data_IF_285854573186
#
_entry.id   IF_285854573186
#
_cell.length_a   1.000
_cell.length_b   1.000
_cell.length_c   1.000
_cell.angle_alpha   90.00
_cell.angle_beta   90.00
_cell.angle_gamma   90.00
#
_symmetry.space_group_name_H-M   'P 1'
#
loop_
_entity.id
_entity.type
_entity.pdbx_description
1 polymer ?
#
# COMPACT_ATOMS: atom_id res chain seq x y z
N UNK A 1 -1.33 -8.01 -3.95
CA UNK A 1 -1.38 -9.56 -4.47
C UNK A 1 -0.59 -10.09 -3.99
N UNK A 2 -0.05 -10.02 -2.66
CA UNK A 2 0.66 -11.23 -1.86
C UNK A 2 -0.08 -11.73 -1.01
N UNK A 3 -1.36 -11.21 -0.67
CA UNK A 3 -2.65 -12.07 0.25
C UNK A 3 -3.66 -12.53 -0.66
N UNK A 4 -4.12 -11.87 -2.09
CA UNK A 4 -4.96 -12.55 -2.92
C UNK A 4 -4.37 -12.87 -4.65
N UNK A 5 -4.25 -13.71 -4.48
CA UNK A 5 -3.31 -14.61 -5.76
C UNK A 5 -4.21 -14.72 -6.71
N UNK A 6 -5.23 -14.13 -7.07
CA UNK A 6 -6.28 -13.85 -7.84
C UNK A 6 -6.49 -12.86 -8.80
N UNK A 7 -7.45 -12.79 -10.22
CA UNK A 7 -7.39 -11.77 -10.97
C UNK A 7 -7.79 -10.70 -10.46
N UNK A 8 -7.67 -9.37 -10.75
CA UNK A 8 -8.31 -8.35 -10.15
C UNK A 8 -8.45 -6.93 -11.16
N UNK A 9 -9.94 -6.46 -10.85
CA UNK A 9 -9.98 -5.21 -11.89
C UNK A 9 -9.58 -3.85 -10.82
N UNK A 10 -8.99 -3.16 -11.28
CA UNK A 10 -8.25 -1.72 -10.22
C UNK A 10 -9.13 -0.57 -11.08
N UNK A 11 -9.20 0.67 -10.06
CA UNK A 11 -9.91 2.06 -10.66
C UNK A 11 -9.10 2.70 -9.92
N UNK A 12 -8.43 3.78 -10.88
CA UNK A 12 -7.50 4.65 -10.48
C UNK A 12 -7.90 5.97 -10.17
N UNK A 13 -7.92 6.96 -9.40
CA UNK A 13 -8.45 8.11 -9.13
C UNK A 13 -6.96 9.00 -8.53
N UNK A 14 -6.45 10.21 -9.72
CA UNK A 14 -5.40 10.71 -9.29
C UNK A 14 -6.12 12.14 -9.32
N UNK A 15 -5.60 13.14 -7.86
CA UNK A 15 -5.64 14.39 -8.12
C UNK A 15 -4.19 14.72 -8.63
N UNK A 16 -4.69 16.16 -9.38
CA UNK A 16 -3.12 16.48 -9.85
C UNK A 16 -3.00 18.58 -9.45
N UNK A 17 -2.28 19.03 -8.67
CA UNK A 17 -2.37 20.36 -8.82
C UNK A 17 -1.83 21.29 -10.17
N UNK A 18 -2.16 21.78 -10.25
CA UNK A 18 -2.07 22.38 -11.42
C UNK A 18 -1.55 22.31 -13.04
N UNK A 19 -1.53 22.45 -14.32
CA UNK A 19 -1.01 22.31 -15.36
C UNK A 19 0.52 22.38 -15.52
N UNK A 20 1.12 22.52 -14.54
CA UNK A 20 2.56 22.95 -14.63
C UNK A 20 3.58 22.11 -13.92
N UNK A 21 2.98 21.31 -13.33
CA UNK A 21 3.56 20.30 -12.68
C UNK A 21 3.31 18.94 -12.76
N UNK A 22 3.70 17.99 -13.25
CA UNK A 22 3.34 16.75 -13.37
C UNK A 22 2.89 15.56 -12.52
N UNK A 23 2.78 16.01 -11.49
CA UNK A 23 2.74 15.46 -10.12
C UNK A 23 1.58 15.21 -9.47
N UNK A 24 0.87 14.15 -9.46
CA UNK A 24 -0.27 13.73 -8.55
C UNK A 24 -0.15 14.08 -6.96
N UNK A 25 -0.83 15.07 -6.74
CA UNK A 25 -0.97 15.37 -5.26
C UNK A 25 -1.66 14.21 -4.00
N UNK A 26 -2.12 13.56 -4.35
CA UNK A 26 -3.33 12.38 -4.38
C UNK A 26 -3.39 11.11 -5.19
N UNK A 27 -3.59 10.36 -4.56
CA UNK A 27 -3.87 9.37 -5.78
C UNK A 27 -4.60 7.91 -4.85
N UNK A 28 -5.88 7.37 -5.12
CA UNK A 28 -6.55 6.65 -4.23
C UNK A 28 -6.65 5.28 -5.63
N UNK A 29 -5.97 3.92 -5.26
CA UNK A 29 -6.23 2.66 -6.05
C UNK A 29 -7.37 1.78 -5.23
N UNK A 30 -8.48 1.33 -6.23
CA UNK A 30 -9.42 0.03 -5.32
C UNK A 30 -8.88 -0.70 -6.48
N UNK A 31 -8.26 -2.10 -5.61
CA UNK A 31 -8.67 -3.26 -6.50
C UNK A 31 -9.61 -4.40 -5.80
N UNK A 32 -10.23 -4.62 -7.02
CA UNK A 32 -11.24 -5.99 -6.59
C UNK A 32 -11.24 -6.93 -7.31
N UNK A 33 -10.50 -7.82 -6.09
CA UNK A 33 -10.67 -9.30 -6.59
C UNK A 33 -12.17 -10.30 -6.03
N UNK A 34 -11.99 -11.07 -6.82
CA UNK A 34 -13.61 -11.85 -6.88
C UNK A 34 -14.17 -12.04 -5.20
N UNK A 35 -13.19 -12.34 -4.33
CA UNK A 35 -13.33 -12.44 -3.02
C UNK A 35 -12.99 -11.37 -1.56
N UNK A 36 -11.85 -9.96 -2.35
CA UNK A 36 -12.06 -9.53 -1.36
C UNK A 36 -11.73 -7.69 -2.27
N UNK A 37 -11.95 -6.54 -1.37
CA UNK A 37 -11.56 -5.35 -1.93
C UNK A 37 -10.27 -4.67 -1.19
N UNK A 38 -9.72 -4.29 -1.71
CA UNK A 38 -8.35 -3.55 -1.26
C UNK A 38 -8.04 -2.41 -2.15
N UNK A 39 -7.67 -1.18 -1.08
CA UNK A 39 -7.66 -0.04 -1.17
C UNK A 39 -6.40 0.68 -0.84
N UNK A 40 -5.87 1.71 -1.30
CA UNK A 40 -4.71 2.34 -1.74
C UNK A 40 -4.55 3.51 -1.35
N UNK A 41 -4.28 4.41 -0.75
CA UNK A 41 -3.92 5.58 -0.70
C UNK A 41 -2.70 6.42 -0.48
N UNK A 42 -2.13 7.21 -1.81
CA UNK A 42 -0.97 7.89 -1.07
C UNK A 42 -1.00 9.66 -1.57
N UNK A 43 -0.41 10.56 -0.53
CA UNK A 43 -0.65 12.09 -1.03
C UNK A 43 0.93 12.21 -0.81
N UNK A 44 1.08 13.28 -1.48
CA UNK A 44 2.10 14.60 -0.90
C UNK A 44 1.12 15.95 -0.99
N UNK A 45 1.78 16.13 0.35
CA UNK A 45 1.27 17.25 1.08
C UNK A 45 -0.31 17.05 1.72
N UNK A 46 -0.94 16.05 1.67
CA UNK A 46 -2.07 15.34 2.30
C UNK A 46 -1.68 14.40 3.62
N UNK A 47 -2.36 14.78 4.47
CA UNK A 47 -2.10 13.91 5.58
C UNK A 47 -2.74 12.88 5.45
N UNK A 48 -2.50 11.59 5.63
CA UNK A 48 -3.64 10.59 5.39
C UNK A 48 -2.80 9.51 6.57
N UNK A 49 -3.61 8.65 7.21
CA UNK A 49 -3.56 8.09 8.52
C UNK A 49 -2.40 7.02 8.52
N UNK A 50 -1.88 6.40 7.35
CA UNK A 50 -0.53 5.85 7.37
C UNK A 50 -0.75 4.17 8.24
N UNK A 51 -2.04 3.95 8.46
CA UNK A 51 -2.14 2.52 9.01
C UNK A 51 -2.55 1.60 8.08
N UNK A 52 -2.63 0.03 8.30
CA UNK A 52 -2.62 -0.87 7.82
C UNK A 52 -3.93 -1.60 8.72
N UNK A 53 -5.55 -1.96 7.50
CA UNK A 53 -6.24 -2.39 8.34
C UNK A 53 -6.64 -3.61 7.21
N UNK A 54 -6.88 -5.19 7.77
CA UNK A 54 -7.10 -6.00 7.41
C UNK A 54 -8.49 -6.60 7.71
N UNK A 55 -9.64 -6.24 6.95
CA UNK A 55 -10.69 -6.65 7.64
C UNK A 55 -11.28 -8.02 6.99
N UNK A 56 -11.97 -8.79 8.02
CA UNK A 56 -12.62 -10.15 7.66
C UNK A 56 -13.59 -10.44 8.66
N UNK A 57 -14.33 -11.24 8.02
CA UNK A 57 -16.01 -11.72 8.86
C UNK A 57 -15.61 -11.64 10.46
N UNK A 58 -14.74 -12.25 11.04
CA UNK A 58 -14.53 -12.36 12.65
C UNK A 58 -13.82 -11.42 13.30
N UNK A 59 -13.30 -10.43 12.80
CA UNK A 59 -12.73 -9.58 12.89
C UNK A 59 -11.96 -8.67 12.18
N UNK A 60 -10.55 -7.63 12.56
CA UNK A 60 -9.24 -7.37 11.51
C UNK A 60 -8.27 -7.12 12.00
N UNK A 61 -7.04 -7.31 11.15
CA UNK A 61 -5.78 -6.45 11.62
C UNK A 61 -5.66 -5.11 11.60
N UNK A 62 -5.20 -5.12 12.39
CA UNK A 62 -4.90 -3.28 12.87
C UNK A 62 -3.42 -3.02 12.91
N UNK A 63 -3.04 -2.70 11.96
CA UNK A 63 -1.04 -1.86 12.09
C UNK A 63 -1.22 -0.69 12.42
N UNK A 64 -0.98 -0.05 13.01
CA UNK A 64 -0.80 1.17 13.23
C UNK A 64 0.14 2.16 12.62
N UNK A 65 -0.14 3.00 12.44
CA UNK A 65 0.94 4.65 11.85
C UNK A 65 2.36 4.32 12.42
N UNK A 66 3.22 4.55 11.65
CA UNK A 66 3.20 4.38 10.03
C UNK A 66 3.26 2.53 9.74
N UNK A 67 2.53 2.02 9.62
CA UNK A 67 2.26 0.73 9.21
C UNK A 67 4.04 0.05 8.54
N UNK A 68 4.40 0.56 8.14
CA UNK A 68 5.69 0.00 7.18
C UNK A 68 6.91 0.31 8.54
N UNK A 69 7.06 0.89 9.50
CA UNK A 69 7.97 1.33 10.55
C UNK A 69 7.30 0.86 12.36
N UNK A 70 6.14 0.22 12.60
CA UNK A 70 6.13 0.04 13.66
C UNK A 70 6.41 -1.36 14.13
N UNK A 71 6.60 -2.08 15.25
CA UNK A 71 7.17 -2.70 15.51
C UNK A 71 5.88 -4.01 16.46
N UNK A 72 4.37 -3.78 16.20
CA UNK A 72 2.92 -4.53 16.66
C UNK A 72 2.20 -4.20 15.47
N UNK A 73 1.28 -5.15 15.67
CA UNK A 73 0.24 -4.94 14.97
C UNK A 73 -1.03 -6.01 16.08
N UNK A 74 -2.16 -5.45 16.26
CA UNK A 74 -3.23 -6.03 16.76
C UNK A 74 -4.27 -6.73 16.28
N UNK A 75 -4.81 -7.96 16.58
CA UNK A 75 -6.03 -8.58 15.86
C UNK A 75 -7.48 -8.03 17.14
N UNK A 76 -8.26 -7.25 16.46
CA UNK A 76 -9.30 -6.64 16.60
C UNK A 76 -10.49 -7.64 16.63
N UNK A 77 -11.31 -8.21 17.34
CA UNK A 77 -12.51 -8.83 17.77
C UNK A 77 -14.08 -8.03 17.77
N UNK A 78 -14.80 -8.54 17.54
CA UNK A 78 -16.00 -7.92 18.00
C UNK A 78 -16.45 -7.73 19.77
N UNK A 79 -15.77 -8.87 20.31
CA UNK A 79 -15.75 -8.96 21.69
C UNK A 79 -14.36 -8.21 21.76
N UNK A 80 -14.05 -7.08 22.76
CA UNK A 80 -13.15 -6.56 22.66
C UNK A 80 -12.15 -7.14 24.08
N UNK A 81 -12.38 -8.61 24.91
CA UNK A 81 -12.25 -9.24 25.94
C UNK A 81 -10.75 -10.33 25.01
N UNK A 82 -11.27 -10.55 23.46
CA UNK A 82 -10.28 -11.20 23.00
C UNK A 82 -9.65 -10.69 22.24
N UNK A 83 -9.40 -9.54 22.31
CA UNK A 83 -8.26 -9.11 21.31
C UNK A 83 -6.83 -9.33 21.79
N UNK A 84 -6.14 -9.10 20.91
CA UNK A 84 -4.27 -9.79 20.89
C UNK A 84 -3.63 -8.82 19.95
N UNK A 85 -2.81 -8.42 21.05
CA UNK A 85 -1.44 -7.60 19.91
C UNK A 85 -0.23 -8.41 20.30
N UNK A 86 0.36 -8.45 19.18
CA UNK A 86 1.72 -9.26 19.08
C UNK A 86 2.39 -7.95 19.19
N UNK A 87 3.73 -8.81 19.59
CA UNK A 87 4.84 -7.37 19.01
C UNK A 87 5.77 -8.56 18.52
N UNK A 88 6.72 -7.63 17.72
CA UNK A 88 8.19 -8.24 16.80
C UNK A 88 9.01 -7.12 16.88
N UNK A 89 10.28 -7.36 17.18
CA UNK A 89 11.75 -6.70 17.43
C UNK A 89 12.16 -6.27 15.37
N UNK A 90 12.03 -5.22 15.07
CA UNK A 90 12.53 -4.76 13.90
C UNK A 90 14.32 -4.74 14.25
N UNK A 91 14.38 -5.63 14.05
CA UNK A 91 16.07 -5.55 14.47
C UNK A 91 17.24 -4.54 13.02
N UNK A 92 17.40 -3.69 13.15
CA UNK A 92 17.61 -2.83 12.32
C UNK A 92 17.02 -1.89 11.30
N UNK A 93 17.77 -1.40 10.30
CA UNK A 93 17.11 -0.87 8.94
C UNK A 93 16.79 -1.83 8.29
N UNK A 94 15.88 -1.38 7.15
CA UNK A 94 15.18 -2.52 6.32
C UNK A 94 15.83 -2.84 4.88
N UNK A 95 16.83 -1.59 4.78
CA UNK A 95 18.31 -2.19 3.75
C UNK A 95 19.13 -3.07 3.92
N UNK A 96 19.43 -3.35 5.66
CA UNK A 96 19.93 -3.99 5.64
C UNK A 96 19.70 -5.66 5.48
N UNK A 97 18.13 -5.86 5.97
CA UNK A 97 17.40 -7.36 5.82
C UNK A 97 17.40 -7.27 4.63
N UNK A 98 17.41 -6.45 3.70
CA UNK A 98 17.09 -6.92 1.88
C UNK A 98 18.63 -6.99 1.49
N UNK A 99 19.83 -6.29 1.76
CA UNK A 99 20.80 -6.49 1.53
C UNK A 99 21.29 -8.15 1.73
N UNK A 100 21.38 -8.40 3.33
CA UNK A 100 21.58 -9.48 3.76
C UNK A 100 20.62 -11.04 3.52
N UNK A 101 19.46 -10.76 3.17
CA UNK A 101 18.61 -11.90 2.30
C UNK A 101 19.03 -11.85 0.88
N UNK A 102 19.30 -10.53 -0.04
CA UNK A 102 20.18 -10.47 -1.38
C UNK A 102 21.61 -11.30 -1.47
N UNK A 103 22.30 -11.15 -0.23
CA UNK A 103 23.80 -11.69 0.07
C UNK A 103 23.47 -13.15 -0.08
N UNK A 104 22.19 -13.67 0.78
CA UNK A 104 22.33 -15.32 1.31
C UNK A 104 21.65 -15.71 -0.05
N UNK A 105 20.90 -15.13 -0.81
CA UNK A 105 20.14 -15.68 -2.46
C UNK A 105 21.53 -16.15 -3.42
N UNK A 106 22.42 -14.92 -3.43
CA UNK A 106 23.70 -15.42 -4.00
C UNK A 106 24.35 -16.41 -3.78
N UNK A 107 24.79 -16.29 -2.57
CA UNK A 107 25.63 -17.84 -1.73
C UNK A 107 25.16 -19.09 -1.59
N UNK A 108 23.72 -18.93 -1.34
CA UNK A 108 23.20 -20.42 -1.80
C UNK A 108 22.55 -20.70 -2.60
N UNK A 109 22.90 -20.02 -3.73
CA UNK A 109 22.39 -20.14 -5.23
C UNK A 109 21.05 -20.07 -5.12
N UNK A 110 20.38 -19.74 -4.12
CA UNK A 110 18.36 -20.06 -4.41
C UNK A 110 17.93 -18.72 -4.53
N UNK A 111 16.75 -18.92 -5.36
CA UNK A 111 15.89 -17.87 -5.31
C UNK A 111 15.21 -17.62 -4.03
N UNK A 112 15.93 -16.89 -3.07
CA UNK A 112 15.20 -16.21 -1.92
C UNK A 112 14.67 -15.24 -2.16
N UNK A 113 12.84 -15.12 -2.42
CA UNK A 113 12.13 -13.56 -2.30
C UNK A 113 11.27 -13.97 -1.47
N UNK A 114 11.00 -13.47 -0.18
CA UNK A 114 9.88 -13.66 0.85
C UNK A 114 8.69 -12.69 -0.18
N UNK A 115 9.06 -11.94 -1.45
CA UNK A 115 8.45 -11.51 -2.73
C UNK A 115 8.22 -12.44 -3.75
N UNK A 116 6.86 -13.49 -4.53
CA UNK A 116 6.54 -14.12 -5.26
C UNK A 116 7.19 -12.79 -6.50
N UNK A 117 7.73 -13.13 -7.32
CA UNK A 117 7.88 -12.83 -9.10
C UNK A 117 6.58 -11.97 -9.68
N UNK A 118 5.93 -12.88 -9.46
CA UNK A 118 4.13 -12.59 -10.12
C UNK A 118 3.80 -11.55 -9.09
N UNK A 119 4.12 -11.32 -8.24
CA UNK A 119 3.65 -9.93 -7.10
C UNK A 119 4.62 -8.98 -7.99
N UNK A 120 5.81 -8.99 -7.98
CA UNK A 120 6.90 -8.08 -8.51
C UNK A 120 6.32 -7.13 -10.15
N UNK A 121 6.02 -8.14 -11.11
CA UNK A 121 5.69 -7.88 -12.21
C UNK A 121 3.91 -7.60 -12.15
N UNK A 122 3.15 -7.36 -10.80
CA UNK A 122 1.90 -6.98 -10.54
C UNK A 122 2.23 -5.67 -10.35
N UNK A 123 2.59 -5.83 -9.45
CA UNK A 123 3.22 -4.09 -8.87
C UNK A 123 3.58 -2.89 -9.99
N UNK A 124 4.62 -3.98 -10.90
CA UNK A 124 5.06 -2.94 -11.88
C UNK A 124 4.16 -2.49 -12.95
N UNK A 125 3.07 -3.15 -13.31
CA UNK A 125 2.19 -3.36 -14.19
C UNK A 125 1.30 -2.27 -13.99
N UNK A 126 0.59 -1.88 -12.66
CA UNK A 126 0.34 -1.03 -11.56
C UNK A 126 0.82 0.15 -11.92
N UNK A 127 2.22 0.59 -12.11
CA UNK A 127 2.74 1.74 -12.06
C UNK A 127 3.00 2.02 -13.41
N UNK A 128 3.42 0.77 -14.09
CA UNK A 128 3.46 1.24 -15.99
C UNK A 128 1.73 2.09 -16.27
N UNK A 129 0.63 1.34 -15.83
CA UNK A 129 -0.78 2.07 -16.26
C UNK A 129 -0.80 3.23 -15.89
N UNK A 130 -0.19 3.21 -14.58
CA UNK A 130 -0.43 4.71 -13.70
C UNK A 130 0.09 6.16 -14.60
N UNK A 131 1.62 5.41 -14.90
CA UNK A 131 2.11 6.39 -15.54
C UNK A 131 1.88 6.80 -17.17
N UNK A 132 1.20 5.75 -17.61
CA UNK A 132 0.28 5.62 -19.16
C UNK A 132 -1.22 6.44 -19.23
N UNK A 133 -1.28 6.78 -17.82
CA UNK A 133 -2.55 6.85 -17.26
C UNK A 133 -4.00 6.30 -17.97
N UNK A 134 -3.65 5.14 -18.21
CA UNK A 134 -4.60 3.40 -18.57
C UNK A 134 -5.40 3.33 -17.25
N UNK A 135 -6.80 4.05 -17.20
CA UNK A 135 -7.67 3.66 -16.53
C UNK A 135 -7.76 4.66 -15.09
N UNK A 136 -6.89 5.89 -15.12
CA UNK A 136 -6.83 6.68 -14.49
C UNK A 136 -7.67 7.85 -14.17
N UNK A 137 -8.42 8.00 -13.57
CA UNK A 137 -9.47 9.13 -13.33
C UNK A 137 -9.18 10.03 -13.00
N UNK A 138 -7.89 11.35 -13.61
CA UNK A 138 -7.97 12.22 -13.58
C UNK A 138 -8.75 13.46 -12.75
N UNK A 139 -8.59 13.88 -11.99
CA UNK A 139 -9.66 14.92 -10.74
C UNK A 139 -8.35 16.23 -11.30
N UNK A 140 -9.24 17.63 -11.57
CA UNK A 140 -8.51 19.39 -11.09
C UNK A 140 -8.71 19.37 -9.94
N UNK A 141 -7.63 20.42 -9.57
CA UNK A 141 -8.36 21.10 -8.40
C UNK A 141 -8.65 22.09 -8.80
N UNK A 142 -9.53 22.69 -8.65
CA UNK A 142 -10.23 24.18 -9.15
C UNK A 142 -10.75 25.21 -8.28
N UNK A 143 -9.27 24.70 -7.02
CA UNK A 143 -9.91 25.68 -5.95
C UNK A 143 -9.25 26.34 -5.47
N UNK A 144 -8.20 26.96 -6.69
CA UNK A 144 -7.32 28.30 -6.43
C UNK A 144 -7.90 29.38 -6.99
N UNK A 145 -8.81 29.44 -7.14
CA UNK A 145 -9.19 31.01 -7.60
C UNK A 145 -10.28 31.65 -7.28
N UNK A 146 -10.72 31.24 -6.08
CA UNK A 146 -11.34 32.24 -4.97
C UNK A 146 -10.92 32.69 -3.51
N UNK A 147 -10.31 33.65 -3.60
CA UNK A 147 -9.97 34.41 -2.41
C UNK A 147 -9.30 34.21 -1.27
N UNK A 148 -8.13 34.73 -0.66
CA UNK A 148 -7.43 34.04 0.59
C UNK A 148 -8.47 34.55 1.49
N UNK A 149 -8.25 33.97 2.46
CA UNK A 149 -8.38 34.78 3.87
C UNK A 149 -7.74 34.05 5.09
#
# INVERSE_FOLDING_TARGET
FQLFHEPYEKQMISLFEEETLPFDSFTKIDFCFPSAVATIKVGRGVKSEGELVISGTKGYIYVPAPWWKTDYFELRYEDPTMNKRYFYSLEGEWIRQQLLSFSKAITDCKTFSFINQKVSFNICSVMEDFHAFRGVKKLQSSFMNEGGI
#
